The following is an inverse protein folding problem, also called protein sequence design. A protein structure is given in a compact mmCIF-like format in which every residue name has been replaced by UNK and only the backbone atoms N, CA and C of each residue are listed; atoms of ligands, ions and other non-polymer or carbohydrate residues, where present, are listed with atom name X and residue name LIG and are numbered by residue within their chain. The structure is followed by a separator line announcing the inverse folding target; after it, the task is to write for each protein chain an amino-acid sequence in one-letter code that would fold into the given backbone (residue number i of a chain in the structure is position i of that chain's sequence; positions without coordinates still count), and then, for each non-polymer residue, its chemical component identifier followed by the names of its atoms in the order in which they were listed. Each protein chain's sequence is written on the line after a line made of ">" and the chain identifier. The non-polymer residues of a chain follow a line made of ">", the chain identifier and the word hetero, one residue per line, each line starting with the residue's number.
data_IF_045184736766
#
_entry.id   IF_045184736766
#
_cell.length_a   1.000
_cell.length_b   1.000
_cell.length_c   1.000
_cell.angle_alpha   90.00
_cell.angle_beta   90.00
_cell.angle_gamma   90.00
#
_symmetry.space_group_name_H-M   'P 1'
#
loop_
_entity.id
_entity.type
_entity.pdbx_description
1 polymer ?
#
# COMPACT_ATOMS: atom_id res chain seq x y z
N UNK A 1 4.47 15.46 -0.80
CA UNK A 1 3.95 13.77 -0.93
C UNK A 1 3.14 13.37 -0.64
N UNK A 2 1.66 13.16 -1.14
CA UNK A 2 0.34 12.86 -0.91
C UNK A 2 0.45 11.37 -0.52
N UNK A 3 0.05 10.89 0.43
CA UNK A 3 -0.15 9.19 0.58
C UNK A 3 -1.57 9.14 0.13
N UNK A 4 -1.74 8.92 -1.15
CA UNK A 4 -2.76 8.45 -1.78
C UNK A 4 -3.01 6.76 -1.29
N UNK A 5 -3.66 6.86 -0.60
CA UNK A 5 -4.32 4.89 -0.15
C UNK A 5 -5.39 4.70 -1.24
N UNK A 6 -5.03 4.75 -2.46
CA UNK A 6 -6.09 4.73 -3.26
C UNK A 6 -6.35 3.25 -3.14
N UNK A 7 -7.09 3.00 -2.65
CA UNK A 7 -7.91 1.58 -2.98
C UNK A 7 -8.56 1.60 -4.56
N UNK A 8 -7.40 0.83 -5.10
CA UNK A 8 -7.68 0.57 -6.79
C UNK A 8 -8.89 -0.23 -6.51
N UNK A 9 -10.22 -0.33 -7.15
CA UNK A 9 -10.89 -1.48 -6.68
C UNK A 9 -10.98 -2.46 -7.07
N UNK A 10 -9.68 -3.30 -7.10
CA UNK A 10 -9.41 -4.86 -6.98
C UNK A 10 -9.78 -5.11 -6.03
N UNK A 11 -10.45 -4.64 -4.57
CA UNK A 11 -10.60 -5.19 -3.56
C UNK A 11 -11.48 -6.57 -3.67
N UNK A 12 -11.89 -6.37 -4.84
CA UNK A 12 -12.95 -7.75 -5.02
C UNK A 12 -11.99 -8.71 -6.11
N UNK A 13 -11.89 -9.83 -5.28
CA UNK A 13 -11.43 -11.11 -5.84
C UNK A 13 -11.98 -11.44 -7.12
N UNK A 14 -11.27 -10.31 -8.42
CA UNK A 14 -11.66 -11.36 -9.36
C UNK A 14 -11.27 -12.69 -9.65
N UNK A 15 -12.34 -13.02 -10.16
CA UNK A 15 -11.89 -15.11 -10.03
C UNK A 15 -11.27 -15.06 -11.34
N UNK A 16 -9.96 -15.86 -10.92
CA UNK A 16 -9.31 -16.21 -12.34
C UNK A 16 -9.49 -17.10 -13.43
N UNK A 17 -10.35 -15.77 -14.45
CA UNK A 17 -10.99 -16.48 -15.67
C UNK A 17 -10.95 -15.17 -16.67
N UNK A 18 -9.35 -14.83 -16.96
CA UNK A 18 -8.86 -13.82 -17.99
C UNK A 18 -7.11 -14.42 -17.40
N UNK A 19 -6.50 -14.97 -18.21
CA UNK A 19 -5.36 -15.05 -18.06
C UNK A 19 -4.08 -13.59 -18.10
N UNK A 20 -4.34 -12.71 -17.60
CA UNK A 20 -3.70 -11.99 -16.62
C UNK A 20 -3.28 -12.06 -15.28
N UNK A 21 -1.97 -12.18 -15.63
CA UNK A 21 -0.86 -11.99 -14.53
C UNK A 21 -1.26 -11.61 -13.40
N UNK A 22 -1.60 -12.01 -12.18
CA UNK A 22 -1.94 -11.12 -10.76
C UNK A 22 -0.78 -10.02 -10.55
N UNK A 23 -0.95 -8.67 -10.30
CA UNK A 23 0.13 -8.43 -10.08
C UNK A 23 0.14 -8.06 -8.41
N UNK A 24 0.86 -8.40 -7.52
CA UNK A 24 0.63 -8.34 -6.30
C UNK A 24 1.02 -7.13 -6.34
N UNK A 25 0.40 -6.65 -4.69
CA UNK A 25 0.52 -5.14 -4.01
C UNK A 25 1.98 -5.53 -3.47
N UNK A 26 2.07 -4.01 -3.02
CA UNK A 26 3.33 -4.04 -2.20
C UNK A 26 2.71 -3.26 -0.98
N UNK A 27 3.41 -4.28 0.36
CA UNK A 27 3.22 -3.65 1.30
C UNK A 27 3.83 -2.31 2.12
N UNK A 28 3.56 -1.21 2.56
CA UNK A 28 4.24 -0.07 3.30
C UNK A 28 4.23 -0.99 4.84
N UNK A 29 5.63 -0.36 5.10
CA UNK A 29 5.44 -1.23 6.75
C UNK A 29 6.43 0.00 7.51
N UNK A 30 6.39 -0.05 8.68
CA UNK A 30 6.84 0.79 9.68
C UNK A 30 8.17 -0.12 9.78
N UNK A 31 9.22 1.09 9.66
CA UNK A 31 10.76 0.09 9.50
C UNK A 31 11.29 -0.09 11.04
N UNK A 32 10.53 -0.36 11.79
CA UNK A 32 10.84 -0.79 13.35
C UNK A 32 9.91 -2.28 13.28
N UNK A 33 9.14 -2.35 12.95
CA UNK A 33 8.11 -3.72 12.61
C UNK A 33 8.41 -4.68 11.60
N UNK A 34 9.78 -4.08 11.00
CA UNK A 34 10.14 -5.15 9.46
C UNK A 34 10.21 -6.68 10.00
N UNK A 35 11.38 -6.97 11.14
CA UNK A 35 11.54 -8.22 11.64
C UNK A 35 9.87 -9.11 12.31
N UNK A 36 9.25 -8.27 13.03
CA UNK A 36 8.57 -9.07 13.21
C UNK A 36 6.96 -9.65 12.15
N UNK A 37 7.37 -9.23 10.89
CA UNK A 37 6.59 -9.39 9.95
C UNK A 37 7.26 -10.15 8.45
N UNK A 38 8.57 -9.89 8.60
CA UNK A 38 9.15 -10.88 7.49
C UNK A 38 10.92 -11.24 8.08
N UNK A 39 11.37 -12.17 7.28
CA UNK A 39 12.26 -12.55 7.64
C UNK A 39 13.61 -12.09 7.46
N UNK A 40 13.89 -10.98 7.03
CA UNK A 40 14.69 -9.74 6.43
C UNK A 40 14.14 -8.65 7.05
N UNK A 41 15.07 -7.78 7.50
CA UNK A 41 14.45 -6.35 8.18
C UNK A 41 15.46 -5.55 7.75
N UNK A 42 16.69 -5.90 6.47
CA UNK A 42 17.39 -5.08 6.39
C UNK A 42 16.37 -3.52 5.37
N UNK A 43 16.47 -2.64 5.61
CA UNK A 43 15.58 -1.31 4.82
C UNK A 43 15.45 -1.25 3.39
N UNK A 44 14.38 -1.69 3.20
CA UNK A 44 13.85 -1.18 1.19
C UNK A 44 13.06 -0.08 1.23
N UNK A 45 13.49 0.66 1.26
CA UNK A 45 12.38 2.25 1.29
C UNK A 45 12.25 2.37 -0.08
N UNK A 46 12.91 1.88 -1.45
CA UNK A 46 12.17 2.16 -2.62
C UNK A 46 11.47 0.78 -3.12
N UNK A 47 11.02 -0.27 -2.78
CA UNK A 47 10.03 -1.55 -3.06
C UNK A 47 10.95 -1.85 -4.03
N UNK A 48 12.36 -2.38 -4.18
CA UNK A 48 12.92 -3.09 -5.07
C UNK A 48 13.16 -4.59 -4.33
N UNK A 49 13.01 -4.60 -2.91
CA UNK A 49 13.59 -5.77 -2.00
C UNK A 49 11.94 -7.04 -2.17
N UNK A 50 11.96 -7.82 -2.40
CA UNK A 50 10.52 -9.17 -1.78
C UNK A 50 11.47 -9.89 -0.62
N UNK A 51 10.86 -9.87 0.23
CA UNK A 51 11.21 -10.89 1.13
C UNK A 51 9.99 -11.31 1.51
N UNK A 52 10.58 -12.82 2.20
CA UNK A 52 9.15 -13.64 2.61
C UNK A 52 8.76 -13.07 3.70
N UNK A 53 7.46 -13.17 3.76
CA UNK A 53 7.20 -13.31 5.42
C UNK A 53 6.61 -14.26 6.14
N UNK A 54 7.08 -13.77 7.30
CA UNK A 54 6.70 -14.82 8.13
C UNK A 54 5.49 -15.72 8.09
N UNK A 55 5.48 -17.04 8.35
CA UNK A 55 4.27 -18.13 8.12
C UNK A 55 3.24 -17.46 8.96
N UNK A 56 3.65 -17.10 10.23
CA UNK A 56 2.75 -16.75 11.12
C UNK A 56 1.91 -15.31 10.94
N UNK A 57 2.92 -14.57 9.85
CA UNK A 57 1.78 -13.47 10.03
C UNK A 57 1.34 -13.19 8.53
N UNK A 58 1.12 -14.20 7.71
CA UNK A 58 0.66 -14.23 6.25
C UNK A 58 -0.73 -13.92 6.52
N UNK A 59 -1.83 -14.54 7.34
CA UNK A 59 -2.73 -14.53 7.54
C UNK A 59 -3.80 -13.08 7.90
N UNK A 60 -2.57 -12.79 8.60
CA UNK A 60 -2.49 -10.96 9.08
C UNK A 60 -2.55 -10.06 7.62
N UNK A 61 -1.53 -10.34 7.01
CA UNK A 61 -1.40 -9.65 5.47
C UNK A 61 -1.61 -10.47 4.41
N UNK A 62 -2.47 -10.80 4.00
CA UNK A 62 -2.78 -12.03 3.53
C UNK A 62 -2.92 -10.72 1.35
N UNK A 63 -3.16 -9.94 1.63
CA UNK A 63 -3.89 -9.17 0.27
C UNK A 63 -2.30 -8.03 -0.66
N UNK A 64 -0.65 -7.96 0.76
CA UNK A 64 -0.09 -7.65 0.15
C UNK A 64 1.27 -8.82 -0.07
N UNK A 65 0.39 -10.45 0.32
CA UNK A 65 1.53 -11.43 0.39
C UNK A 65 1.02 -11.99 -0.83
N UNK A 66 2.63 -12.31 -1.39
CA UNK A 66 2.65 -13.13 -3.15
C UNK A 66 1.78 -15.05 -2.95
N UNK A 67 1.72 -15.60 -3.73
CA UNK A 67 1.55 -17.06 -3.95
C UNK A 67 2.67 -17.53 -2.74
N UNK A 68 3.84 -17.40 -3.40
CA UNK A 68 4.86 -17.87 -2.62
C UNK A 68 5.41 -17.55 -1.31
N UNK A 69 4.53 -16.63 -0.90
CA UNK A 69 4.93 -16.46 0.88
C UNK A 69 5.23 -14.84 0.67
N UNK A 70 6.23 -14.60 -0.16
CA UNK A 70 7.07 -13.08 -0.84
C UNK A 70 6.25 -11.79 -0.14
N UNK A 71 7.00 -10.23 -0.37
CA UNK A 71 6.42 -9.10 -0.21
C UNK A 71 7.17 -8.46 -0.20
N UNK A 72 6.88 -7.37 -1.57
CA UNK A 72 7.50 -6.25 -2.02
C UNK A 72 7.73 -5.13 -1.29
N UNK A 73 8.06 -5.20 -0.08
CA UNK A 73 8.03 -4.18 1.02
C UNK A 73 8.43 -2.81 0.48
N UNK A 74 7.84 -1.32 1.43
CA UNK A 74 8.66 -0.46 1.18
C UNK A 74 8.65 -0.43 2.87
N UNK A 75 10.08 -0.08 3.35
CA UNK A 75 10.25 0.34 4.72
C UNK A 75 10.22 2.14 5.02
N UNK A 76 8.99 2.09 5.89
CA UNK A 76 8.50 3.46 6.45
C UNK A 76 9.14 3.82 7.36
N UNK A 77 10.13 5.22 7.88
CA UNK A 77 10.83 5.58 8.63
C UNK A 77 10.27 7.12 8.65
N UNK A 78 10.13 7.68 10.83
CA UNK A 78 9.79 8.59 10.40
C UNK A 78 10.29 9.98 9.98
N UNK A 79 11.55 9.42 9.98
CA UNK A 79 12.89 10.43 9.52
C UNK A 79 12.79 10.69 7.57
N UNK A 80 12.05 9.83 6.74
CA UNK A 80 12.05 9.58 5.61
C UNK A 80 10.55 10.27 5.36
N UNK A 81 9.82 10.12 6.25
CA UNK A 81 8.62 10.33 5.78
C UNK A 81 7.38 10.55 7.03
N UNK A 82 7.47 11.35 7.45
CA UNK A 82 6.56 11.69 8.88
C UNK A 82 5.28 11.31 8.78
N UNK A 83 4.84 11.83 8.23
CA UNK A 83 3.20 11.75 7.62
C UNK A 83 2.88 10.23 7.32
N UNK A 84 3.34 10.17 6.30
CA UNK A 84 3.21 8.30 6.02
C UNK A 84 3.28 7.26 7.04
N UNK A 85 4.44 7.61 8.09
CA UNK A 85 4.58 7.20 9.47
C UNK A 85 3.75 6.95 10.11
N UNK A 86 2.90 7.88 10.32
CA UNK A 86 2.17 8.65 11.24
C UNK A 86 0.43 7.98 10.99
N UNK A 87 0.35 7.80 9.86
CA UNK A 87 -0.59 7.42 9.22
C UNK A 87 -0.76 5.72 9.43
N UNK A 88 0.57 4.84 9.07
CA UNK A 88 0.62 3.98 9.31
C UNK A 88 0.44 3.23 10.79
N UNK A 89 1.05 4.11 11.98
CA UNK A 89 0.43 4.20 12.89
C UNK A 89 -0.18 4.44 13.44
N UNK A 90 -0.86 5.21 12.94
CA UNK A 90 -2.42 5.22 13.61
C UNK A 90 -2.92 3.80 12.75
N UNK A 91 -3.11 3.26 11.87
CA UNK A 91 -3.35 2.49 11.31
C UNK A 91 -3.08 0.63 12.32
N UNK A 92 -1.78 1.14 12.25
CA UNK A 92 -1.32 -0.12 13.44
C UNK A 92 -2.31 -0.21 15.21
N UNK A 93 -2.65 1.20 15.35
CA UNK A 93 -3.01 1.52 16.84
C UNK A 93 -4.50 0.88 16.65
N UNK A 94 -5.47 0.82 15.44
CA UNK A 94 -6.51 0.84 15.22
C UNK A 94 -6.33 -0.59 15.34
N UNK A 95 -5.91 -1.48 14.32
CA UNK A 95 -5.92 -3.01 14.29
C UNK A 95 -4.96 -3.83 14.38
N UNK A 96 -4.49 -3.76 15.36
CA UNK A 96 -3.04 -4.53 15.18
C UNK A 96 -1.84 -4.62 14.44
N UNK A 97 -2.30 -3.89 12.82
CA UNK A 97 -1.26 -4.31 11.85
C UNK A 97 -0.31 -3.10 11.41
N UNK A 98 0.86 -2.82 11.74
CA UNK A 98 1.74 -1.85 11.08
C UNK A 98 2.17 -1.90 9.80
N UNK A 99 1.45 -2.23 8.92
CA UNK A 99 0.90 -2.82 7.20
C UNK A 99 -0.08 -1.91 6.44
N UNK A 100 0.31 -1.55 5.60
CA UNK A 100 -0.55 -1.18 4.43
C UNK A 100 -0.52 -1.05 3.48
N UNK A 101 -1.32 -1.49 2.16
CA UNK A 101 -1.64 -1.38 1.03
C UNK A 101 -0.95 -0.30 0.65
N UNK A 102 0.50 -0.52 -0.41
CA UNK A 102 0.80 0.72 -1.55
C UNK A 102 0.88 0.48 -2.97
N UNK A 103 -0.01 0.98 -3.81
CA UNK A 103 0.09 1.10 -5.01
C UNK A 103 -0.39 2.37 -5.81
N UNK A 104 0.83 2.46 -6.82
CA UNK A 104 0.76 3.77 -8.00
C UNK A 104 -0.79 4.22 -8.04
N UNK A 105 -0.33 5.31 -7.68
CA UNK A 105 -1.65 6.21 -7.84
C UNK A 105 -1.89 7.22 -9.23
N UNK A 106 -3.07 5.90 -10.20
CA UNK A 106 -3.02 6.43 -11.60
C UNK A 106 -4.46 5.61 -12.15
N UNK A 107 -4.96 5.84 -13.40
CA UNK A 107 -5.80 4.84 -14.30
C UNK A 107 -5.28 4.25 -15.50
N UNK A 108 -4.22 3.42 -15.55
CA UNK A 108 -3.77 2.99 -16.86
C UNK A 108 -2.79 4.41 -17.65
N UNK A 109 -2.08 5.03 -17.01
CA UNK A 109 -1.69 6.12 -17.40
C UNK A 109 -0.09 6.30 -16.37
N UNK A 110 0.38 7.65 -16.48
CA UNK A 110 1.50 8.18 -15.57
C UNK A 110 1.25 8.33 -13.93
N UNK A 111 1.76 7.81 -13.03
CA UNK A 111 1.98 8.43 -11.92
C UNK A 111 1.31 9.92 -11.58
N UNK A 112 0.19 10.39 -10.96
CA UNK A 112 -0.31 11.44 -10.84
C UNK A 112 0.94 12.32 -10.06
N UNK A 113 1.10 13.52 -10.77
CA UNK A 113 2.03 14.47 -10.39
C UNK A 113 1.46 16.13 -10.26
N UNK A 114 0.19 16.34 -10.16
CA UNK A 114 -0.56 17.29 -9.61
C UNK A 114 -1.96 17.23 -9.10
N UNK A 115 -2.36 18.26 -8.44
CA UNK A 115 -3.44 17.93 -7.46
C UNK A 115 -5.06 17.84 -8.67
N UNK A 116 -4.60 18.80 -9.73
CA UNK A 116 -6.18 18.76 -11.00
C UNK A 116 -5.88 16.97 -11.42
N UNK A 117 -4.59 16.45 -12.09
CA UNK A 117 -4.37 15.40 -12.30
C UNK A 117 -5.07 13.76 -11.40
N UNK A 118 -4.81 14.36 -9.78
CA UNK A 118 -5.30 13.77 -8.91
C UNK A 118 -6.84 13.37 -8.47
N UNK A 119 -7.25 14.62 -8.58
CA UNK A 119 -8.92 15.12 -8.65
C UNK A 119 -9.55 14.13 -9.71
N UNK A 120 -8.83 14.18 -11.05
CA UNK A 120 -9.37 13.52 -12.70
C UNK A 120 -9.29 12.06 -11.86
N UNK A 121 -8.44 11.81 -11.46
CA UNK A 121 -8.23 10.01 -11.80
C UNK A 121 -8.69 9.84 -10.35
N UNK A 122 -9.17 10.38 -9.49
CA UNK A 122 -10.25 9.97 -8.19
C UNK A 122 -11.82 10.14 -8.95
N UNK A 123 -12.28 10.70 -9.57
CA UNK A 123 -13.24 11.04 -10.63
C UNK A 123 -13.53 9.85 -10.90
N UNK A 124 -12.50 9.38 -12.23
CA UNK A 124 -12.75 8.55 -13.06
C UNK A 124 -13.06 7.01 -12.54
N UNK A 125 -12.44 6.83 -10.91
CA UNK A 125 -12.00 5.46 -10.21
C UNK A 125 -13.06 5.18 -9.13
N UNK A 126 -13.17 4.31 -8.83
CA UNK A 126 -14.08 3.69 -7.42
C UNK A 126 -13.35 3.89 -6.26
N UNK A 127 -12.75 4.90 -6.33
CA UNK A 127 -12.32 5.05 -4.74
C UNK A 127 -13.25 5.54 -3.91
N UNK A 128 -12.97 5.03 -3.04
CA UNK A 128 -13.48 5.84 -1.33
C UNK A 128 -13.48 7.28 -1.34
N UNK A 129 -12.20 7.71 -1.53
CA UNK A 129 -11.89 8.86 -0.71
C UNK A 129 -10.52 8.90 -1.27
N UNK A 130 -10.18 10.47 -1.44
CA UNK A 130 -8.92 11.07 -1.42
C UNK A 130 -8.05 12.14 -0.81
N UNK A 131 -7.05 12.53 -0.22
CA UNK A 131 -6.43 13.07 0.29
C UNK A 131 -4.93 13.13 0.02
N UNK A 132 -5.59 14.82 -0.47
CA UNK A 132 -4.32 15.85 -0.99
C UNK A 132 -4.03 16.92 -0.08
N UNK A 133 -2.75 16.56 0.23
CA UNK A 133 -2.24 17.20 1.34
C UNK A 133 -3.23 17.97 2.80
N UNK A 134 -3.88 18.61 3.31
CA UNK A 134 -4.58 18.62 4.29
C UNK A 134 -6.17 18.77 3.69
N UNK A 135 -6.57 18.13 2.80
CA UNK A 135 -8.02 18.32 2.16
C UNK A 135 -8.55 16.88 2.14
N UNK A 136 -9.46 16.16 2.53
CA UNK A 136 -10.18 15.56 2.23
C UNK A 136 -11.18 15.43 1.30
N UNK A 137 -11.54 14.33 0.40
CA UNK A 137 -12.51 14.09 -0.55
C UNK A 137 -13.24 13.09 -0.48
N UNK A 138 -14.30 13.07 -0.14
CA UNK A 138 -15.16 11.35 0.06
C UNK A 138 -16.09 11.11 -1.09
N UNK A 139 -16.59 9.90 -1.66
CA UNK A 139 -17.47 9.95 -2.81
C UNK A 139 -18.52 9.75 -1.89
N UNK A 140 -19.98 10.11 -1.71
CA UNK A 140 -21.08 9.71 -0.81
C UNK A 140 -22.48 8.91 -2.08
#
# INVERSE_FOLDING_TARGET
>A
MGAAGAGQSQHRRRPAASGKIFRPFAPSILAEATAEYFEKSHASPFMTLAYSVRPEKRDKIPAPTHVDGTGRLQTVTREANPRYHALISAFRDLTGVPVVLNTSFNDNEPIVCRPEEAVDCFLRTQMDALVIGDFLISRR
#
